data_IF_958318218591
#
_entry.id   IF_958318218591
#
_cell.length_a   1.000
_cell.length_b   1.000
_cell.length_c   1.000
_cell.angle_alpha   90.00
_cell.angle_beta   90.00
_cell.angle_gamma   90.00
#
_symmetry.space_group_name_H-M   'P 1'
#
loop_
_entity.id
_entity.type
_entity.pdbx_description
1 polymer ?
#
# COMPACT_ATOMS: atom_id res chain seq x y z
N UNK A 1 1.21 30.49 -21.72
CA UNK A 1 0.47 28.63 -22.03
C UNK A 1 1.81 28.50 -22.20
N UNK A 2 2.41 27.36 -21.58
CA UNK A 2 3.83 26.59 -21.94
C UNK A 2 3.32 25.26 -21.55
N UNK A 3 3.26 24.35 -22.26
CA UNK A 3 3.12 22.79 -22.29
C UNK A 3 4.84 22.60 -22.23
N UNK A 4 5.69 22.39 -21.32
CA UNK A 4 6.70 21.57 -21.17
C UNK A 4 6.90 21.38 -19.71
N UNK A 5 7.19 19.66 -18.97
CA UNK A 5 7.58 18.72 -19.65
C UNK A 5 7.61 17.52 -18.18
N UNK A 6 7.33 16.13 -18.78
CA UNK A 6 7.99 15.03 -17.66
C UNK A 6 7.51 14.98 -16.13
N UNK A 7 5.84 14.44 -16.23
CA UNK A 7 5.99 13.32 -15.47
C UNK A 7 5.71 11.58 -15.76
N UNK A 8 6.66 11.59 -16.95
CA UNK A 8 6.57 10.51 -17.94
C UNK A 8 6.49 8.70 -16.33
N UNK A 9 5.21 8.25 -16.35
CA UNK A 9 5.51 7.13 -15.92
C UNK A 9 6.05 6.52 -14.35
N UNK A 10 4.99 6.33 -13.85
CA UNK A 10 4.56 5.16 -13.27
C UNK A 10 3.48 4.79 -13.13
N UNK A 11 3.42 3.98 -14.14
CA UNK A 11 1.59 3.38 -13.97
C UNK A 11 1.77 2.60 -13.17
N UNK A 12 0.77 3.51 -12.17
CA UNK A 12 -0.52 2.11 -11.69
C UNK A 12 -0.84 1.58 -11.94
N UNK A 13 -0.75 -0.02 -12.28
CA UNK A 13 -1.78 -0.75 -13.07
C UNK A 13 -3.39 -0.05 -12.75
N UNK A 14 -3.82 0.22 -13.23
CA UNK A 14 -5.04 1.18 -12.96
C UNK A 14 -6.61 0.08 -12.73
N UNK A 15 -5.88 -0.93 -13.37
CA UNK A 15 -6.84 -2.17 -13.66
C UNK A 15 -7.15 -3.05 -11.98
N UNK A 16 -5.33 -3.28 -11.57
CA UNK A 16 -4.95 -3.93 -10.67
C UNK A 16 -5.53 -2.56 -9.33
N UNK A 17 -5.10 -1.39 -9.14
CA UNK A 17 -6.26 -0.79 -7.91
C UNK A 17 -7.24 -0.66 -7.69
N UNK A 18 -7.98 -0.95 -8.96
CA UNK A 18 -9.39 -0.56 -9.21
C UNK A 18 -9.67 -1.86 -8.74
N UNK A 19 -9.47 -2.99 -9.09
CA UNK A 19 -9.66 -4.28 -8.53
C UNK A 19 -9.22 -4.89 -7.29
N UNK A 20 -8.67 -4.26 -6.53
CA UNK A 20 -8.01 -4.17 -5.12
C UNK A 20 -9.21 -3.24 -4.40
N UNK A 21 -9.56 -1.96 -4.54
CA UNK A 21 -10.65 -0.95 -4.28
C UNK A 21 -11.76 -1.87 -4.17
N UNK A 22 -12.51 -2.06 -6.02
CA UNK A 22 -13.84 -2.96 -6.02
C UNK A 22 -13.99 -3.91 -5.16
N UNK A 23 -12.96 -4.72 -4.65
CA UNK A 23 -12.77 -6.13 -4.01
C UNK A 23 -12.47 -5.24 -2.64
N UNK A 24 -12.44 -4.80 -2.25
CA UNK A 24 -12.62 -3.99 -0.70
C UNK A 24 -14.29 -3.55 -0.76
N UNK A 25 -15.11 -3.67 -1.90
CA UNK A 25 -16.31 -3.16 -1.76
C UNK A 25 -16.47 -1.57 -1.76
N UNK A 26 -15.40 -1.05 -2.01
CA UNK A 26 -15.90 0.55 -2.33
C UNK A 26 -15.99 0.67 -3.86
N UNK A 27 -16.85 0.83 -4.62
CA UNK A 27 -17.24 1.71 -5.88
C UNK A 27 -16.27 2.96 -6.76
N UNK A 28 -14.72 2.47 -6.95
CA UNK A 28 -14.41 4.01 -7.32
C UNK A 28 -14.30 3.47 -8.54
N UNK A 29 -14.55 4.05 -9.32
CA UNK A 29 -14.47 4.49 -10.81
C UNK A 29 -12.63 4.99 -11.32
N UNK A 30 -11.84 4.48 -12.10
CA UNK A 30 -10.93 4.68 -12.52
C UNK A 30 -10.56 6.28 -12.82
N UNK A 31 -11.50 6.65 -13.15
CA UNK A 31 -11.35 8.47 -13.32
C UNK A 31 -11.31 9.02 -12.13
N UNK A 32 -12.00 8.38 -11.01
CA UNK A 32 -12.07 9.00 -9.73
C UNK A 32 -10.94 8.98 -9.08
N UNK A 33 -10.45 7.91 -9.18
CA UNK A 33 -9.00 7.45 -8.71
C UNK A 33 -8.14 8.11 -9.61
N UNK A 34 -7.43 8.69 -10.37
CA UNK A 34 -6.75 9.18 -11.56
C UNK A 34 -7.15 10.45 -11.09
N UNK A 35 -8.28 11.58 -10.68
CA UNK A 35 -8.36 12.63 -9.87
C UNK A 35 -8.02 12.84 -9.18
N UNK A 36 -8.21 11.33 -7.79
CA UNK A 36 -7.60 11.64 -6.52
C UNK A 36 -6.07 12.33 -6.37
N UNK A 37 -5.60 11.27 -7.20
CA UNK A 37 -3.78 11.28 -7.43
C UNK A 37 -3.61 12.45 -8.02
N UNK A 38 -4.02 13.10 -9.24
CA UNK A 38 -4.23 14.82 -9.71
C UNK A 38 -4.00 15.89 -9.01
N UNK A 39 -4.95 15.35 -7.88
CA UNK A 39 -5.38 16.70 -6.69
C UNK A 39 -4.38 16.18 -5.88
N UNK A 40 -4.00 15.62 -4.92
CA UNK A 40 -2.90 15.11 -3.78
C UNK A 40 -1.58 15.76 -4.60
N UNK A 41 -0.65 15.33 -6.07
CA UNK A 41 -0.19 15.87 -6.41
C UNK A 41 -0.17 17.71 -7.01
N UNK A 42 -1.24 17.66 -7.26
CA UNK A 42 -1.31 19.26 -6.83
C UNK A 42 -1.01 20.00 -5.33
N UNK A 43 -1.71 19.56 -4.15
CA UNK A 43 -1.63 20.01 -3.06
C UNK A 43 -0.11 19.90 -2.66
N UNK A 44 0.41 18.89 -2.78
CA UNK A 44 2.00 18.37 -3.04
C UNK A 44 2.78 19.57 -3.72
N UNK A 45 2.59 19.68 -4.74
CA UNK A 45 3.18 20.68 -5.17
C UNK A 45 3.24 22.13 -5.13
N UNK A 46 1.85 22.31 -4.46
CA UNK A 46 1.85 23.62 -3.76
C UNK A 46 2.99 24.23 -2.63
N UNK A 47 3.23 22.87 -1.63
CA UNK A 47 4.25 22.99 -0.82
C UNK A 47 5.69 23.04 -0.94
N UNK A 48 6.25 24.25 -0.11
CA UNK A 48 7.66 24.49 -0.16
C UNK A 48 8.50 23.24 -0.38
N UNK A 49 9.61 23.41 -1.41
CA UNK A 49 10.24 22.58 -2.05
C UNK A 49 11.10 21.46 -1.04
N UNK A 50 11.48 22.27 0.08
CA UNK A 50 11.61 21.02 1.38
C UNK A 50 10.96 20.50 2.16
N UNK A 51 9.56 20.63 2.26
CA UNK A 51 8.66 20.16 2.60
C UNK A 51 8.04 19.13 1.35
N UNK A 52 7.81 19.04 0.17
CA UNK A 52 7.48 18.02 -0.78
C UNK A 52 7.92 16.32 -0.55
N UNK A 53 9.17 16.32 -0.15
CA UNK A 53 9.88 15.43 0.01
C UNK A 53 9.25 14.53 1.19
N UNK A 54 8.87 15.52 2.30
CA UNK A 54 8.28 14.72 3.74
C UNK A 54 6.86 14.35 3.16
N UNK A 55 6.09 15.57 2.52
CA UNK A 55 4.81 15.74 2.04
C UNK A 55 4.12 14.18 1.37
N UNK A 56 5.43 14.17 0.04
CA UNK A 56 5.46 13.18 -0.75
C UNK A 56 5.30 11.42 -0.21
N UNK A 57 6.58 11.67 0.86
CA UNK A 57 6.83 10.13 1.41
C UNK A 57 5.25 9.51 2.37
N UNK A 58 5.02 10.66 3.25
CA UNK A 58 4.17 10.38 4.15
C UNK A 58 2.55 9.95 3.35
N UNK A 59 2.00 10.41 2.00
CA UNK A 59 0.91 10.42 0.90
C UNK A 59 1.50 9.00 0.52
N UNK A 60 2.24 8.72 -0.14
CA UNK A 60 2.75 6.99 -0.15
C UNK A 60 2.28 6.03 0.90
N UNK A 61 3.13 6.39 2.05
CA UNK A 61 2.97 5.48 2.93
C UNK A 61 1.71 5.38 3.35
N UNK A 62 0.41 6.55 3.13
CA UNK A 62 -0.41 6.55 3.33
C UNK A 62 -1.52 5.33 2.57
N UNK A 63 -1.08 5.45 1.16
CA UNK A 63 -1.05 4.59 0.01
C UNK A 63 -1.49 3.26 0.40
N UNK A 64 -0.22 3.49 0.21
CA UNK A 64 0.42 1.86 0.40
C UNK A 64 -0.45 0.94 1.81
N UNK A 65 -0.46 1.73 2.70
CA UNK A 65 -1.33 1.14 3.99
C UNK A 65 -2.75 1.23 3.70
N UNK A 66 -3.20 1.88 2.81
CA UNK A 66 -4.74 1.76 2.58
C UNK A 66 -4.99 0.69 1.91
N UNK A 67 -3.78 0.58 0.54
CA UNK A 67 -3.87 -0.95 -0.01
C UNK A 67 -3.98 -2.05 0.69
N UNK A 68 -2.80 -2.39 1.34
CA UNK A 68 -2.47 -3.60 2.11
C UNK A 68 -3.72 -3.59 3.01
N UNK A 69 -4.43 -2.59 3.43
CA UNK A 69 -5.54 -2.89 4.30
C UNK A 69 -6.82 -3.22 3.50
N UNK A 70 -7.17 -2.96 2.34
CA UNK A 70 -8.09 -2.91 1.21
C UNK A 70 -7.97 -4.90 0.35
N UNK A 71 -6.27 -5.13 0.42
CA UNK A 71 -6.25 -6.70 0.14
C UNK A 71 -6.46 -7.53 1.37
N UNK A 72 -6.02 -7.30 2.50
CA UNK A 72 -5.85 -7.80 3.40
C UNK A 72 -7.47 -8.47 4.11
N UNK A 73 -8.54 -7.42 3.91
CA UNK A 73 -9.57 -7.35 3.81
C UNK A 73 -10.45 -8.20 2.62
N UNK A 74 -10.01 -8.25 1.53
CA UNK A 74 -10.25 -9.23 0.86
C UNK A 74 -10.00 -10.60 1.08
N UNK A 75 -8.62 -10.85 1.46
CA UNK A 75 -8.41 -12.29 1.96
C UNK A 75 -9.16 -12.60 2.46
N UNK A 76 -9.65 -12.11 3.91
CA UNK A 76 -10.36 -12.50 4.68
C UNK A 76 -11.53 -12.88 4.15
N UNK A 77 -12.25 -12.30 3.59
CA UNK A 77 -13.99 -12.18 3.09
C UNK A 77 -13.80 -14.02 1.95
N UNK A 78 -12.60 -13.87 1.17
CA UNK A 78 -12.35 -14.92 0.65
C UNK A 78 -12.16 -15.56 1.02
N UNK A 79 -11.29 -15.88 2.37
CA UNK A 79 -10.74 -17.30 3.22
C UNK A 79 -11.48 -17.10 4.92
N UNK A 80 -12.88 -17.38 4.74
CA UNK A 80 -13.71 -17.57 5.96
C UNK A 80 -12.95 -18.55 6.90
N UNK A 81 -12.94 -18.02 8.52
CA UNK A 81 -12.34 -18.39 9.56
C UNK A 81 -10.77 -17.94 9.39
N UNK A 82 -10.18 -16.80 8.74
CA UNK A 82 -8.93 -16.05 8.97
C UNK A 82 -9.69 -14.76 9.99
N UNK A 83 -10.30 -14.87 10.63
CA UNK A 83 -11.30 -13.29 11.24
C UNK A 83 -9.92 -12.69 11.90
N UNK A 84 -9.25 -13.27 12.54
CA UNK A 84 -7.97 -12.51 13.48
C UNK A 84 -6.65 -12.74 13.03
N UNK A 85 -5.55 -12.45 13.58
CA UNK A 85 -4.22 -12.38 13.45
C UNK A 85 -3.73 -11.79 12.10
N UNK A 86 -2.95 -11.88 11.33
CA UNK A 86 -2.69 -11.20 10.45
C UNK A 86 -2.41 -11.49 9.01
N UNK A 87 -2.87 -10.93 7.96
CA UNK A 87 -2.83 -10.94 6.67
C UNK A 87 -1.68 -10.28 5.90
N UNK A 88 -0.89 -11.34 5.23
CA UNK A 88 0.32 -10.99 4.45
C UNK A 88 0.03 -10.52 2.91
N UNK A 89 0.98 -9.33 2.72
CA UNK A 89 0.54 -8.73 1.24
C UNK A 89 1.68 -8.53 0.53
N UNK A 90 1.97 -8.70 -0.40
CA UNK A 90 3.72 -8.55 -0.98
C UNK A 90 3.04 -8.28 -2.51
N UNK A 91 3.83 -7.07 -3.39
CA UNK A 91 3.55 -6.98 -4.71
C UNK A 91 1.78 -6.62 -4.88
N UNK A 92 1.65 -6.29 -4.18
CA UNK A 92 -0.03 -5.93 -4.52
C UNK A 92 -0.80 -6.99 -4.34
N UNK A 93 -0.77 -8.17 -3.61
CA UNK A 93 -1.26 -9.23 -3.43
C UNK A 93 -1.44 -9.89 -2.11
N UNK A 94 -2.33 -10.51 -1.74
CA UNK A 94 -2.45 -11.01 -0.51
C UNK A 94 -2.14 -12.28 -0.49
N UNK A 95 -1.09 -12.85 0.08
CA UNK A 95 -0.35 -14.49 -0.15
C UNK A 95 -0.48 -15.32 1.42
N UNK A 96 -0.74 -14.98 2.01
CA UNK A 96 -1.16 -15.55 3.16
C UNK A 96 -1.85 -15.07 4.47
N UNK A 97 -1.94 -15.36 5.35
CA UNK A 97 -2.15 -15.33 6.96
C UNK A 97 -1.51 -16.19 7.89
N UNK A 98 -1.35 -15.52 9.09
CA UNK A 98 -0.62 -16.15 10.44
C UNK A 98 -1.43 -15.82 11.60
N UNK A 99 -1.53 -16.62 12.52
CA UNK A 99 -1.90 -16.06 13.68
C UNK A 99 -1.44 -14.89 14.33
N UNK A 100 -0.84 -14.80 14.25
CA UNK A 100 0.24 -13.57 14.77
C UNK A 100 1.00 -12.81 13.86
N UNK A 101 1.94 -11.66 13.94
CA UNK A 101 2.95 -11.23 13.56
C UNK A 101 4.23 -11.54 13.90
N UNK A 102 5.00 -12.54 13.25
CA UNK A 102 6.26 -13.27 13.30
C UNK A 102 7.70 -12.36 13.16
N UNK A 103 9.00 -13.11 13.77
CA UNK A 103 9.93 -12.35 13.31
C UNK A 103 10.20 -12.05 11.70
N UNK A 104 10.86 -10.90 11.32
CA UNK A 104 10.82 -10.08 10.07
C UNK A 104 11.61 -10.95 9.13
N UNK A 105 12.85 -11.56 9.56
CA UNK A 105 13.85 -12.31 8.26
C UNK A 105 13.30 -13.13 8.04
N UNK A 106 11.60 -13.59 8.28
CA UNK A 106 10.98 -14.75 7.62
C UNK A 106 10.33 -14.45 6.76
N UNK A 107 10.43 -13.29 6.52
CA UNK A 107 9.91 -12.45 4.97
C UNK A 107 10.75 -11.66 4.47
N UNK A 108 10.63 -11.17 3.44
CA UNK A 108 11.31 -10.19 2.23
C UNK A 108 11.09 -9.33 2.44
N UNK A 109 11.67 -7.84 2.46
CA UNK A 109 11.42 -6.60 2.18
C UNK A 109 10.49 -6.05 1.42
N UNK A 110 9.73 -4.92 2.08
CA UNK A 110 8.28 -4.74 1.04
C UNK A 110 7.29 -5.63 1.59
N UNK A 111 7.35 -6.57 2.42
CA UNK A 111 5.94 -7.17 2.41
C UNK A 111 5.54 -6.32 3.61
N UNK A 112 4.20 -6.00 3.42
CA UNK A 112 3.25 -5.64 4.57
C UNK A 112 2.09 -6.77 5.19
N UNK A 113 2.50 -6.29 6.31
CA UNK A 113 1.51 -7.53 7.36
C UNK A 113 0.73 -6.42 7.96
N UNK A 114 -1.06 -6.94 7.75
CA UNK A 114 -1.94 -6.24 8.58
C UNK A 114 -3.08 -7.00 9.20
N UNK A 115 -2.93 -6.78 10.68
CA UNK A 115 -4.06 -7.45 11.68
C UNK A 115 -5.74 -7.15 11.69
N UNK A 116 -6.05 -7.48 11.84
CA UNK A 116 -7.58 -7.62 11.71
C UNK A 116 -8.52 -6.59 12.44
N UNK A 117 -7.90 -5.06 12.97
CA UNK A 117 -7.72 -4.03 13.30
C UNK A 117 -7.94 -2.64 12.25
N UNK A 118 -6.62 -3.17 10.86
CA UNK A 118 -6.42 -2.50 9.71
C UNK A 118 -5.02 -1.93 11.33
N UNK A 119 -4.32 -2.36 11.90
CA UNK A 119 -2.56 -1.99 12.56
C UNK A 119 -2.13 -2.68 11.00
N UNK A 120 -0.63 -1.91 10.42
CA UNK A 120 -0.13 -2.55 9.14
C UNK A 120 1.47 -2.15 9.49
N UNK A 121 2.04 -2.77 9.80
CA UNK A 121 3.38 -2.84 9.50
C UNK A 121 4.14 -3.36 8.11
N UNK A 122 5.18 -2.82 7.23
CA UNK A 122 6.09 -2.88 6.94
C UNK A 122 7.40 -3.70 7.07
N UNK A 123 7.56 -4.63 6.36
CA UNK A 123 9.00 -5.28 6.54
C UNK A 123 10.33 -4.66 5.99
N UNK A 124 11.17 -3.54 6.69
CA UNK A 124 11.90 -3.08 6.03
C UNK A 124 13.22 -3.26 6.45
N UNK A 125 14.11 -2.46 5.28
CA UNK A 125 15.19 -2.97 5.22
C UNK A 125 16.38 -4.57 5.14
N UNK A 126 16.97 -5.18 5.27
CA UNK A 126 17.46 -6.19 5.28
C UNK A 126 17.89 -6.54 3.31
N UNK A 127 17.11 -8.23 3.05
CA UNK A 127 17.58 -8.87 1.40
C UNK A 127 16.61 -9.64 1.38
N UNK A 128 16.60 -9.64 0.07
CA UNK A 128 15.91 -11.44 -0.04
C UNK A 128 16.10 -12.90 0.45
N UNK A 129 17.48 -12.77 0.61
CA UNK A 129 18.07 -14.06 0.59
C UNK A 129 18.53 -14.42 3.00
N UNK A 130 18.33 -13.13 3.22
CA UNK A 130 18.43 -12.67 4.59
C UNK A 130 16.91 -12.71 5.17
N UNK A 131 15.82 -11.75 4.55
CA UNK A 131 14.85 -11.62 4.85
C UNK A 131 14.96 -10.33 5.62
N UNK A 132 13.71 -9.31 5.71
CA UNK A 132 13.62 -7.88 6.09
C UNK A 132 14.39 -8.12 7.55
N UNK A 133 15.36 -6.67 8.08
CA UNK A 133 15.81 -6.73 9.73
C UNK A 133 14.52 -6.38 10.68
N UNK A 134 13.45 -5.36 10.62
CA UNK A 134 12.26 -5.18 11.50
C UNK A 134 11.19 -5.23 10.67
N UNK A 135 10.00 -5.35 11.57
CA UNK A 135 8.97 -4.51 11.15
C UNK A 135 8.72 -3.30 11.72
N UNK A 136 8.25 -2.20 10.78
CA UNK A 136 7.89 -0.65 10.64
C UNK A 136 6.70 -0.70 10.41
N UNK A 137 5.81 0.35 12.38
CA UNK A 137 4.61 0.52 12.15
C UNK A 137 4.43 1.32 10.84
N UNK A 138 3.34 1.29 10.08
CA UNK A 138 2.47 2.54 8.81
C UNK A 138 1.46 3.16 9.21
#
# INVERSE_FOLDING_TARGET
MNLHAVLTGCTVDDAALLAAIEASGVEAQAKHLQRAATVAAGIIAERPMKERFHARKTFNRWMDKALAEALAQRYRSDNPGHDDGVVLVWQDEAYGWKDKLRDPQSERPGVYAVDAKGNAWEAVDGNEYDGAERWEPM
#
